data_IF_216559016351
#
_entry.id   IF_216559016351
#
_cell.length_a   1.000
_cell.length_b   1.000
_cell.length_c   1.000
_cell.angle_alpha   90.00
_cell.angle_beta   90.00
_cell.angle_gamma   90.00
#
_symmetry.space_group_name_H-M   'P 1'
#
loop_
_entity.id
_entity.type
_entity.pdbx_description
1 polymer ?
#
# COMPACT_ATOMS: atom_id res chain seq x y z
N UNK A 1 -1.43 -29.26 -48.80
CA UNK A 1 -1.65 -29.91 -47.56
C UNK A 1 -0.03 -29.97 -46.88
N UNK A 2 0.03 -28.85 -45.99
CA UNK A 2 1.72 -28.62 -45.25
C UNK A 2 1.24 -30.05 -43.86
N UNK A 3 2.02 -31.02 -44.36
CA UNK A 3 2.18 -32.12 -42.95
C UNK A 3 3.40 -31.35 -42.07
N UNK A 4 2.56 -30.98 -40.71
CA UNK A 4 3.31 -31.25 -39.58
C UNK A 4 3.46 -31.89 -39.09
N UNK A 5 4.80 -32.01 -38.85
CA UNK A 5 5.90 -33.11 -38.33
C UNK A 5 5.33 -32.96 -36.95
N UNK A 6 4.90 -33.94 -36.38
CA UNK A 6 4.55 -33.68 -34.48
C UNK A 6 5.77 -33.72 -34.10
N UNK A 7 7.16 -34.22 -34.58
CA UNK A 7 8.22 -34.04 -33.72
C UNK A 7 8.95 -33.13 -33.16
N UNK A 8 8.77 -31.96 -34.28
CA UNK A 8 9.21 -30.27 -33.97
C UNK A 8 8.68 -29.85 -32.65
N UNK A 9 7.64 -30.07 -32.02
CA UNK A 9 6.50 -29.19 -31.47
C UNK A 9 7.28 -29.69 -29.73
N UNK A 10 7.91 -31.09 -29.53
CA UNK A 10 8.84 -31.16 -28.35
C UNK A 10 10.17 -30.44 -27.99
N UNK A 11 10.71 -29.54 -28.59
CA UNK A 11 11.76 -28.77 -28.89
C UNK A 11 11.57 -27.42 -28.01
N UNK A 12 10.03 -27.07 -28.79
CA UNK A 12 9.53 -25.73 -27.92
C UNK A 12 8.99 -26.01 -26.53
N UNK A 13 9.20 -27.08 -25.84
CA UNK A 13 9.00 -26.96 -24.54
C UNK A 13 9.75 -26.73 -23.76
N UNK A 14 10.66 -26.21 -23.76
CA UNK A 14 11.79 -26.30 -22.78
C UNK A 14 12.12 -24.60 -21.86
N UNK A 15 11.33 -23.70 -22.64
CA UNK A 15 11.57 -22.27 -21.98
C UNK A 15 10.52 -21.83 -21.35
N UNK A 16 9.20 -22.48 -20.50
CA UNK A 16 8.76 -22.07 -19.83
C UNK A 16 8.37 -22.24 -18.19
N UNK A 17 9.82 -23.38 -17.98
CA UNK A 17 9.48 -23.89 -16.63
C UNK A 17 10.25 -23.17 -15.49
N UNK A 18 11.02 -21.83 -16.23
CA UNK A 18 11.62 -21.19 -15.24
C UNK A 18 10.84 -19.78 -14.43
N UNK A 19 9.48 -20.14 -14.84
CA UNK A 19 8.62 -18.69 -14.21
C UNK A 19 8.61 -19.27 -13.20
N UNK A 20 8.81 -20.04 -12.37
CA UNK A 20 7.74 -20.73 -10.72
C UNK A 20 8.62 -20.00 -9.59
N UNK A 21 9.07 -18.85 -9.56
CA UNK A 21 9.65 -18.35 -8.50
C UNK A 21 9.38 -16.66 -8.39
N UNK A 22 8.23 -16.20 -8.43
CA UNK A 22 8.51 -14.30 -8.72
C UNK A 22 6.92 -13.92 -8.95
N UNK A 23 5.55 -14.93 -9.10
CA UNK A 23 4.23 -13.96 -8.89
C UNK A 23 3.63 -13.86 -7.41
N UNK A 24 4.62 -13.57 -6.65
CA UNK A 24 3.98 -13.11 -5.46
C UNK A 24 3.23 -11.55 -5.72
N UNK A 25 2.00 -11.61 -5.89
CA UNK A 25 0.78 -10.38 -5.75
C UNK A 25 0.77 -9.75 -6.88
N UNK A 26 0.79 -9.81 -8.31
CA UNK A 26 1.07 -8.94 -9.16
C UNK A 26 0.48 -7.81 -9.49
N UNK A 27 -0.73 -7.36 -8.92
CA UNK A 27 -1.46 -6.12 -8.66
C UNK A 27 -0.23 -5.18 -7.90
N UNK A 28 -0.22 -5.38 -6.72
CA UNK A 28 0.91 -4.02 -5.97
C UNK A 28 2.26 -4.55 -6.45
N UNK A 29 2.65 -5.51 -6.79
CA UNK A 29 4.52 -5.56 -7.87
C UNK A 29 4.13 -4.41 -9.08
N UNK A 30 3.01 -4.36 -10.04
CA UNK A 30 2.98 -3.32 -10.38
C UNK A 30 2.90 -2.02 -10.19
N UNK A 31 2.45 -2.01 -9.14
CA UNK A 31 1.44 -0.88 -8.44
C UNK A 31 3.28 -0.13 -7.94
N UNK A 32 3.77 -1.06 -7.41
CA UNK A 32 4.93 -0.53 -6.15
C UNK A 32 5.75 -0.56 -7.53
N UNK A 33 5.90 -0.63 -8.33
CA UNK A 33 6.81 -0.43 -9.61
C UNK A 33 6.55 1.10 -10.35
N UNK A 34 5.30 1.38 -10.39
CA UNK A 34 5.05 2.55 -10.91
C UNK A 34 5.12 3.85 -9.52
N UNK A 35 5.33 3.70 -8.55
CA UNK A 35 4.60 4.42 -7.75
C UNK A 35 5.90 4.66 -6.78
N UNK A 36 7.29 4.06 -6.43
CA UNK A 36 7.96 4.56 -6.06
C UNK A 36 9.68 3.65 -6.80
N UNK A 37 10.28 4.67 -7.07
CA UNK A 37 11.84 4.87 -7.24
C UNK A 37 12.20 3.65 -7.29
N UNK A 38 12.58 3.34 -5.76
CA UNK A 38 12.83 2.08 -5.45
C UNK A 38 11.94 1.10 -4.34
N UNK A 39 11.57 0.02 -5.43
CA UNK A 39 9.97 -0.19 -4.60
C UNK A 39 10.36 -1.35 -3.23
N UNK A 40 11.51 -1.91 -3.76
CA UNK A 40 12.10 -3.44 -2.66
C UNK A 40 11.50 -3.25 -1.59
N UNK A 41 12.59 -3.15 -0.33
CA UNK A 41 11.78 -3.52 1.00
C UNK A 41 10.73 -2.16 1.57
N UNK A 42 10.16 -0.92 0.82
CA UNK A 42 9.50 0.20 1.07
C UNK A 42 8.16 -0.25 0.64
N UNK A 43 8.00 -1.35 -0.68
CA UNK A 43 6.51 -1.68 -1.02
C UNK A 43 6.59 -3.12 -1.06
N UNK A 44 7.63 -3.77 -2.18
CA UNK A 44 7.36 -4.96 -3.03
C UNK A 44 7.40 -5.97 -1.91
N UNK A 45 8.57 -5.71 -0.83
CA UNK A 45 8.65 -6.84 -0.02
C UNK A 45 6.99 -6.62 1.09
N UNK A 46 6.84 -5.73 2.03
CA UNK A 46 5.50 -5.56 2.96
C UNK A 46 4.21 -6.08 2.19
N UNK A 47 4.38 -5.38 0.81
CA UNK A 47 2.71 -6.08 -0.03
C UNK A 47 2.89 -8.15 -0.09
N UNK A 48 3.81 -8.71 -0.66
CA UNK A 48 4.02 -9.79 -0.47
C UNK A 48 3.94 -10.23 0.99
N UNK A 49 3.88 -9.67 2.07
CA UNK A 49 3.39 -9.95 3.28
C UNK A 49 1.82 -9.40 3.56
N UNK A 50 1.07 -8.59 2.73
CA UNK A 50 -0.23 -8.29 2.81
C UNK A 50 -0.34 -6.98 3.58
N UNK A 51 0.66 -6.04 3.60
CA UNK A 51 0.56 -4.75 4.28
C UNK A 51 1.57 -3.90 3.61
N UNK A 52 1.91 -3.04 4.04
CA UNK A 52 2.42 -1.64 3.48
C UNK A 52 1.62 -0.90 2.49
N UNK A 53 2.39 -0.03 1.57
CA UNK A 53 1.64 0.82 0.60
C UNK A 53 0.52 1.02 -0.16
N UNK A 54 1.02 -0.83 -0.96
CA UNK A 54 0.22 -1.30 -1.69
C UNK A 54 -1.87 -1.32 -0.62
N UNK A 55 -1.65 -1.85 0.74
CA UNK A 55 -2.72 -1.88 1.31
C UNK A 55 -3.03 -1.01 1.94
N UNK A 56 -2.16 0.18 2.42
CA UNK A 56 -2.37 1.29 3.06
C UNK A 56 -3.45 2.65 2.12
N UNK A 57 -2.16 2.68 0.76
CA UNK A 57 -3.13 3.77 0.33
C UNK A 57 -3.06 3.20 -1.27
N UNK A 58 -2.65 2.30 -1.48
CA UNK A 58 -2.67 1.52 -2.79
C UNK A 58 -3.97 0.79 -3.13
N UNK A 59 -4.11 -0.08 -4.51
CA UNK A 59 -5.50 -0.71 -5.25
C UNK A 59 -5.58 -1.97 -4.31
N UNK A 60 -4.66 -2.34 -3.37
CA UNK A 60 -5.78 -3.67 -2.14
C UNK A 60 -6.19 -3.01 -0.96
N UNK A 61 -6.71 -1.59 -0.66
CA UNK A 61 -6.49 -0.94 0.12
C UNK A 61 -8.14 -1.07 0.57
N UNK A 62 -8.37 -2.10 2.07
CA UNK A 62 -9.51 -2.16 2.18
C UNK A 62 -10.72 -1.10 2.34
N UNK A 63 -10.36 0.38 2.82
CA UNK A 63 -11.23 1.36 3.07
C UNK A 63 -11.29 2.62 1.85
N UNK A 64 -11.67 2.60 0.44
CA UNK A 64 -11.06 3.53 -0.71
C UNK A 64 -11.76 5.09 -0.02
N UNK A 65 -12.39 5.23 0.99
CA UNK A 65 -12.79 6.11 1.22
C UNK A 65 -12.35 6.90 2.78
N UNK A 66 -11.26 6.49 3.17
CA UNK A 66 -10.57 6.71 4.58
C UNK A 66 -9.58 7.96 4.09
N UNK A 67 -9.18 8.55 2.95
CA UNK A 67 -8.88 9.68 2.37
C UNK A 67 -7.15 9.40 2.00
N UNK A 68 -6.81 8.08 2.69
CA UNK A 68 -5.10 7.65 2.23
C UNK A 68 -4.66 7.42 0.51
N UNK A 69 -3.51 8.42 0.09
CA UNK A 69 -3.07 8.55 -0.80
C UNK A 69 -1.48 8.26 -0.96
N UNK A 70 -1.12 8.08 -2.08
CA UNK A 70 0.61 7.67 -2.11
C UNK A 70 0.71 8.91 -2.66
N UNK A 71 1.67 9.86 -1.89
CA UNK A 71 2.30 10.99 -2.06
C UNK A 71 3.63 11.04 -2.04
N UNK A 72 4.69 11.42 -2.93
CA UNK A 72 6.13 11.14 -3.06
C UNK A 72 6.41 9.98 -2.30
N UNK A 73 5.74 8.74 -2.42
CA UNK A 73 6.29 7.03 -1.85
C UNK A 73 6.00 7.25 -0.75
N UNK A 74 5.20 7.84 -0.12
CA UNK A 74 4.39 7.80 1.14
C UNK A 74 3.01 7.64 0.91
N UNK A 75 2.59 7.10 1.78
CA UNK A 75 1.17 7.17 2.21
C UNK A 75 1.17 8.46 3.07
N UNK A 76 0.19 9.48 2.49
CA UNK A 76 -0.44 10.52 3.80
C UNK A 76 -1.90 10.87 3.37
N UNK A 77 -2.37 11.21 4.56
CA UNK A 77 -3.91 11.14 5.03
C UNK A 77 -4.31 12.93 4.13
N UNK A 78 -5.10 12.52 3.40
CA UNK A 78 -5.38 13.90 2.63
C UNK A 78 -6.49 14.86 3.22
N UNK A 79 -7.04 13.84 4.50
CA UNK A 79 -8.43 14.54 4.82
C UNK A 79 -7.36 15.38 6.10
N UNK A 80 -6.64 15.18 6.77
CA UNK A 80 -5.38 15.97 7.50
C UNK A 80 -4.29 16.52 7.23
N UNK A 81 -3.76 16.22 6.58
CA UNK A 81 -3.02 16.95 6.33
C UNK A 81 -2.77 18.12 5.09
N UNK A 82 -2.59 19.42 5.45
CA UNK A 82 -2.82 20.78 5.27
C UNK A 82 -2.24 20.97 3.85
N UNK A 83 -1.38 20.42 3.58
CA UNK A 83 -0.49 20.77 1.77
C UNK A 83 -1.00 19.45 1.35
N UNK A 84 -1.92 18.21 1.35
CA UNK A 84 -2.64 17.35 0.56
C UNK A 84 -3.68 17.18 0.78
N UNK A 85 -4.32 18.43 1.04
CA UNK A 85 -6.53 18.66 1.49
C UNK A 85 -6.44 17.63 -0.06
N UNK A 86 -7.34 16.38 0.14
CA UNK A 86 -7.88 15.66 -0.95
C UNK A 86 -7.23 14.93 -1.77
N UNK A 87 -6.11 15.48 -2.08
CA UNK A 87 -5.04 15.17 -3.19
C UNK A 87 -3.47 15.10 -3.35
N UNK A 88 -2.49 15.08 -3.10
CA UNK A 88 -1.68 15.21 -2.85
C UNK A 88 -1.12 16.29 -3.72
N UNK A 89 -0.18 17.69 -3.05
CA UNK A 89 0.46 18.71 -3.10
C UNK A 89 -1.02 19.89 -3.45
N UNK A 90 -2.15 19.40 -3.40
CA UNK A 90 -2.92 20.28 -2.62
C UNK A 90 -3.02 21.40 -1.66
N UNK A 91 -2.76 22.38 -1.63
CA UNK A 91 -2.64 22.85 -0.23
C UNK A 91 -4.27 23.34 -0.05
N UNK A 92 -4.65 23.11 1.59
CA UNK A 92 -6.14 23.41 2.03
C UNK A 92 -6.69 24.87 1.43
N UNK A 93 -7.81 25.44 1.01
CA UNK A 93 -8.14 26.86 1.02
C UNK A 93 -9.05 27.22 2.53
N UNK A 94 -8.58 28.49 2.85
CA UNK A 94 -8.91 28.82 3.92
C UNK A 94 -10.43 28.91 4.50
N UNK A 95 -11.34 27.98 4.03
CA UNK A 95 -12.72 27.31 3.65
C UNK A 95 -12.90 26.09 3.71
N UNK A 96 -11.44 25.30 3.83
CA UNK A 96 -11.53 23.75 3.82
C UNK A 96 -11.37 23.92 5.28
N UNK A 97 -12.23 23.56 5.91
CA UNK A 97 -12.45 23.82 7.21
C UNK A 97 -12.49 21.92 8.01
N UNK A 98 -12.52 21.12 7.35
CA UNK A 98 -12.20 19.88 7.88
C UNK A 98 -10.81 19.97 8.14
N UNK A 99 -9.96 20.44 7.28
CA UNK A 99 -8.09 20.28 7.35
C UNK A 99 -8.05 21.01 8.92
N UNK A 100 -8.61 21.94 9.33
CA UNK A 100 -8.47 23.01 10.91
C UNK A 100 -9.15 22.88 11.71
N UNK A 101 -10.10 21.36 11.79
CA UNK A 101 -10.32 20.76 13.25
C UNK A 101 -10.00 19.82 13.16
N UNK A 102 -8.96 19.34 14.29
CA UNK A 102 -8.70 18.19 14.69
C UNK A 102 -9.89 17.48 14.84
N UNK A 103 -10.10 16.63 14.43
CA UNK A 103 -11.81 15.78 14.89
C UNK A 103 -11.42 15.21 16.00
N UNK A 104 -11.81 15.24 17.37
CA UNK A 104 -11.45 14.57 18.87
C UNK A 104 -12.01 13.67 18.53
N UNK A 105 -11.57 12.40 17.51
CA UNK A 105 -12.32 11.20 17.22
C UNK A 105 -10.61 10.45 17.00
N UNK A 106 -9.39 10.63 17.59
CA UNK A 106 -8.56 10.44 17.60
C UNK A 106 -9.04 8.68 18.77
N UNK A 107 -8.75 7.71 17.41
CA UNK A 107 -9.07 6.55 17.69
C UNK A 107 -8.21 6.28 19.23
N UNK A 108 -8.75 5.73 20.32
CA UNK A 108 -8.27 5.15 21.55
C UNK A 108 -8.07 3.76 21.10
N UNK A 109 -6.92 3.68 20.28
CA UNK A 109 -6.45 2.13 20.52
C UNK A 109 -6.22 1.52 21.75
N UNK A 110 -7.39 1.13 22.07
CA UNK A 110 -7.58 0.11 23.24
C UNK A 110 -5.90 -0.65 23.87
N UNK A 111 -4.88 -0.13 23.67
CA UNK A 111 -3.75 -1.06 23.33
C UNK A 111 -2.98 -0.10 24.23
N UNK A 112 -3.22 1.48 24.97
CA UNK A 112 -2.31 1.85 25.68
C UNK A 112 -2.73 2.54 27.49
N UNK A 113 -3.53 0.82 28.19
CA UNK A 113 -4.01 1.48 29.69
C UNK A 113 -2.82 0.71 29.78
N UNK A 114 -1.14 0.73 29.79
CA UNK A 114 -0.91 -0.15 30.84
C UNK A 114 -0.34 1.03 32.19
N UNK A 115 -0.89 0.77 32.85
CA UNK A 115 -1.25 2.07 34.70
C UNK A 115 -0.40 1.04 35.08
N UNK A 116 1.10 0.78 35.04
CA UNK A 116 1.55 -0.38 36.43
C UNK A 116 1.05 0.33 37.36
N UNK A 117 0.67 -0.28 38.25
CA UNK A 117 0.26 -0.24 39.49
C UNK A 117 1.69 -0.16 40.62
N UNK A 118 1.86 1.47 40.79
CA UNK A 118 3.04 1.17 41.85
C UNK A 118 1.89 1.64 42.90
N UNK A 119 2.29 1.18 44.09
CA UNK A 119 2.00 0.98 45.24
C UNK A 119 2.27 2.72 46.11
N UNK A 120 1.27 3.17 46.57
CA UNK A 120 0.81 4.42 47.87
C UNK A 120 -0.61 3.77 48.48
N UNK A 121 -0.71 3.16 49.37
CA UNK A 121 -0.53 3.67 50.90
C UNK A 121 -1.10 2.56 51.76
N UNK A 122 0.07 1.88 53.03
CA UNK A 122 -0.62 2.58 54.44
C UNK A 122 0.80 2.86 55.19
#
# INVERSE_FOLDING_TARGET
MLKINFGLAAILVSLQALRAAGQGNSICAQWCAKGFTNPGASCTSLAAKGSGPCYKCGPLRPNPTDGMALCAEKCVDTKSDVKNCGACGKTCGLNDISALVPTTSAQMDSSALNVSAGNESA
#
